data_IF_895639926552
#
_entry.id   IF_895639926552
#
_cell.length_a   1.000
_cell.length_b   1.000
_cell.length_c   1.000
_cell.angle_alpha   90.00
_cell.angle_beta   90.00
_cell.angle_gamma   90.00
#
_symmetry.space_group_name_H-M   'P 1'
#
loop_
_entity.id
_entity.type
_entity.pdbx_description
1 polymer ?
#
# COMPACT_ATOMS: atom_id res chain seq x y z
N UNK A 1 -28.06 34.49 -28.81
CA UNK A 1 -28.94 33.65 -27.04
C UNK A 1 -27.80 33.74 -26.38
N UNK A 2 -26.74 35.21 -26.12
CA UNK A 2 -25.81 35.05 -25.52
C UNK A 2 -25.07 36.63 -25.67
N UNK A 3 -26.20 37.26 -25.09
CA UNK A 3 -26.50 39.05 -25.35
C UNK A 3 -27.21 39.34 -23.64
N UNK A 4 -27.23 39.21 -22.78
CA UNK A 4 -28.44 39.70 -21.59
C UNK A 4 -27.48 39.73 -20.19
N UNK A 5 -26.35 39.42 -20.19
CA UNK A 5 -25.90 39.96 -19.00
C UNK A 5 -24.97 40.73 -18.53
N UNK A 6 -24.57 42.36 -19.49
CA UNK A 6 -23.61 42.82 -19.16
C UNK A 6 -23.67 44.36 -18.62
N UNK A 7 -25.18 44.62 -18.61
CA UNK A 7 -25.83 45.66 -18.31
C UNK A 7 -26.30 45.59 -16.64
N UNK A 8 -25.67 45.65 -15.08
CA UNK A 8 -25.84 46.18 -14.32
C UNK A 8 -25.18 46.81 -13.38
N UNK A 9 -25.37 48.08 -13.37
CA UNK A 9 -24.99 49.20 -12.38
C UNK A 9 -24.32 48.45 -10.84
N UNK A 10 -22.91 48.95 -10.86
CA UNK A 10 -22.71 48.41 -9.57
C UNK A 10 -23.01 49.38 -7.89
N UNK A 11 -23.00 48.92 -7.14
CA UNK A 11 -23.48 49.91 -6.25
C UNK A 11 -22.12 50.43 -5.38
N UNK A 12 -22.18 51.41 -5.36
CA UNK A 12 -21.28 52.72 -4.32
C UNK A 12 -21.29 52.51 -2.96
N UNK A 13 -20.10 52.24 -2.60
CA UNK A 13 -20.20 52.33 -1.15
C UNK A 13 -19.41 53.43 -0.92
N UNK A 14 -20.55 54.16 0.08
CA UNK A 14 -19.96 55.84 0.37
C UNK A 14 -19.54 55.59 1.87
N UNK A 15 -18.32 55.56 2.13
CA UNK A 15 -17.30 55.88 3.01
C UNK A 15 -17.99 57.03 3.93
N UNK A 16 -18.12 57.30 4.78
CA UNK A 16 -18.18 58.60 6.09
C UNK A 16 -19.79 58.44 6.69
N UNK A 17 -19.34 57.98 7.54
CA UNK A 17 -20.19 58.97 9.54
C UNK A 17 -19.41 58.29 10.10
N UNK A 18 -18.44 59.13 11.29
CA UNK A 18 -17.91 58.97 12.47
C UNK A 18 -18.94 59.29 13.51
N UNK A 19 -18.70 58.02 13.97
CA UNK A 19 -19.89 58.61 15.82
C UNK A 19 -19.01 58.09 16.64
N UNK A 20 -18.51 59.22 17.83
CA UNK A 20 -17.80 59.21 19.10
C UNK A 20 -18.87 59.26 19.92
N UNK A 21 -18.61 58.28 20.98
CA UNK A 21 -19.50 58.56 22.59
C UNK A 21 -18.21 58.23 23.24
N UNK A 22 -18.66 58.62 24.57
CA UNK A 22 -17.18 58.90 25.63
C UNK A 22 -16.93 57.65 26.90
N UNK A 23 -15.69 57.86 27.23
CA UNK A 23 -15.59 56.93 28.43
C UNK A 23 -15.76 57.72 29.41
N UNK A 24 -16.80 57.43 30.40
CA UNK A 24 -16.52 57.72 31.85
C UNK A 24 -17.86 57.84 32.49
N UNK A 25 -17.96 56.46 32.85
CA UNK A 25 -18.79 55.75 34.02
C UNK A 25 -18.28 54.62 34.70
N UNK A 26 -17.39 54.92 36.51
CA UNK A 26 -17.01 53.66 37.40
C UNK A 26 -18.82 53.26 38.43
N UNK A 27 -18.12 51.98 38.12
CA UNK A 27 -18.80 50.85 39.23
C UNK A 27 -18.26 50.26 39.99
N UNK A 28 -17.64 50.26 41.17
CA UNK A 28 -16.81 49.64 41.99
C UNK A 28 -17.39 48.23 42.46
N UNK A 29 -17.46 47.57 42.62
CA UNK A 29 -17.32 46.43 43.97
C UNK A 29 -15.98 45.14 44.07
N UNK A 30 -15.45 45.06 45.06
CA UNK A 30 -14.81 43.87 45.81
C UNK A 30 -14.35 42.34 45.27
N UNK A 31 -12.60 42.57 44.78
CA UNK A 31 -11.95 41.80 45.22
C UNK A 31 -12.09 40.90 46.07
N UNK A 32 -12.08 39.77 45.89
CA UNK A 32 -12.36 38.14 46.88
C UNK A 32 -11.63 37.31 46.62
N UNK A 33 -9.98 37.42 46.83
CA UNK A 33 -9.04 36.29 46.14
C UNK A 33 -9.75 34.78 47.08
N UNK A 34 -10.02 33.91 46.20
CA UNK A 34 -9.89 32.25 46.59
C UNK A 34 -8.72 30.71 45.58
N UNK A 35 -7.69 30.89 45.97
CA UNK A 35 -6.75 30.16 45.54
C UNK A 35 -7.48 28.83 45.54
N UNK A 36 -6.90 28.22 44.19
CA UNK A 36 -6.47 26.97 43.49
C UNK A 36 -7.67 25.63 44.15
N UNK A 37 -8.04 25.14 42.88
CA UNK A 37 -7.53 23.35 42.81
C UNK A 37 -7.85 23.13 41.77
N UNK A 38 -6.92 22.26 40.76
CA UNK A 38 -6.35 21.30 39.43
C UNK A 38 -7.66 21.23 39.14
N UNK A 39 -7.74 21.38 38.14
CA UNK A 39 -8.30 21.01 36.85
C UNK A 39 -7.75 20.22 35.84
N UNK A 40 -7.06 19.07 36.38
CA UNK A 40 -6.50 17.83 35.60
C UNK A 40 -6.31 18.36 33.87
N UNK A 41 -4.87 18.67 33.37
CA UNK A 41 -5.32 18.69 31.49
C UNK A 41 -5.50 17.39 31.75
N UNK A 42 -6.13 17.24 30.86
CA UNK A 42 -6.56 15.92 29.78
C UNK A 42 -5.69 16.03 28.91
N UNK A 43 -3.98 15.92 28.60
CA UNK A 43 -3.58 15.15 27.80
C UNK A 43 -4.38 14.35 26.80
N UNK A 44 -4.08 14.54 25.86
CA UNK A 44 -4.72 14.33 24.55
C UNK A 44 -3.80 12.89 24.58
N UNK A 45 -5.05 11.82 24.88
CA UNK A 45 -4.57 10.26 24.98
C UNK A 45 -3.95 10.13 23.35
N UNK A 46 -2.61 10.12 23.19
CA UNK A 46 -2.16 9.47 21.71
C UNK A 46 -2.55 8.31 21.58
N UNK A 47 -3.20 8.08 21.37
CA UNK A 47 -3.87 6.45 20.51
C UNK A 47 -2.79 6.39 19.47
N UNK A 48 -1.42 6.07 20.27
CA UNK A 48 -0.52 5.09 19.52
C UNK A 48 -0.83 3.42 19.31
N UNK A 49 -2.09 3.90 18.71
CA UNK A 49 -1.56 2.34 17.69
C UNK A 49 -0.65 1.83 17.30
N UNK A 50 0.63 1.39 18.29
CA UNK A 50 1.77 0.51 17.45
C UNK A 50 1.00 -0.52 17.38
N UNK A 51 0.82 -0.64 15.72
CA UNK A 51 0.70 -1.76 15.03
C UNK A 51 1.73 -3.06 15.70
N UNK A 52 1.42 -3.87 15.33
CA UNK A 52 2.20 -5.06 16.11
C UNK A 52 3.61 -5.11 14.89
N UNK A 53 4.46 -5.04 15.09
CA UNK A 53 5.78 -5.16 14.40
C UNK A 53 5.81 -6.32 13.73
N UNK A 54 5.37 -6.48 12.36
CA UNK A 54 5.24 -7.35 11.48
C UNK A 54 6.78 -8.19 11.61
N UNK A 55 6.39 -9.28 12.28
CA UNK A 55 8.30 -9.97 11.89
C UNK A 55 7.65 -11.11 10.86
N UNK A 56 8.48 -11.19 9.71
CA UNK A 56 8.33 -11.80 8.85
C UNK A 56 8.64 -13.04 8.69
N UNK A 57 9.58 -13.44 9.70
CA UNK A 57 10.50 -14.67 9.62
C UNK A 57 9.34 -16.20 10.49
N UNK A 58 8.47 -15.27 12.01
CA UNK A 58 7.62 -15.79 12.45
C UNK A 58 6.41 -16.02 11.51
N UNK A 59 6.40 -15.16 10.43
CA UNK A 59 5.15 -15.91 9.52
C UNK A 59 5.39 -16.85 8.31
N UNK A 60 7.02 -17.14 8.86
CA UNK A 60 7.41 -18.09 7.23
C UNK A 60 7.70 -17.53 6.08
N UNK A 61 7.39 -15.77 6.38
CA UNK A 61 8.41 -15.30 5.46
C UNK A 61 9.41 -14.84 5.06
N UNK A 62 9.89 -14.89 3.37
CA UNK A 62 10.93 -14.50 3.33
C UNK A 62 11.52 -13.20 2.29
N UNK A 63 11.92 -12.14 2.65
CA UNK A 63 11.91 -10.71 1.70
C UNK A 63 12.42 -11.41 0.34
N UNK A 64 12.37 -10.74 -0.74
CA UNK A 64 12.88 -10.73 -1.72
C UNK A 64 12.76 -9.64 -2.78
N UNK A 65 12.47 -8.86 -2.01
CA UNK A 65 12.57 -7.64 -2.86
C UNK A 65 14.42 -7.43 -3.73
N UNK A 66 15.44 -8.24 -3.15
CA UNK A 66 16.80 -7.82 -3.62
C UNK A 66 16.70 -8.61 -4.91
N UNK A 67 15.80 -9.85 -4.95
CA UNK A 67 16.02 -10.53 -6.02
C UNK A 67 15.46 -9.50 -7.07
N UNK A 68 14.71 -8.71 -7.48
CA UNK A 68 14.37 -8.00 -8.67
C UNK A 68 14.91 -6.27 -8.77
N UNK A 69 14.33 -6.42 -10.28
CA UNK A 69 15.23 -4.50 -10.68
C UNK A 69 13.84 -4.17 -10.24
N UNK A 70 13.90 -2.59 -9.73
CA UNK A 70 13.10 -1.86 -9.68
C UNK A 70 12.95 -0.60 -10.36
N UNK A 71 12.23 -0.16 -11.06
CA UNK A 71 12.46 0.88 -11.84
C UNK A 71 11.01 1.83 -12.17
N UNK A 72 11.24 2.89 -11.89
CA UNK A 72 9.79 3.79 -11.77
C UNK A 72 9.59 4.93 -13.04
N UNK A 73 8.21 5.16 -13.07
CA UNK A 73 8.07 6.19 -14.32
C UNK A 73 9.03 7.51 -14.77
N UNK A 74 9.09 7.72 -12.96
CA UNK A 74 9.73 9.20 -13.12
C UNK A 74 9.95 9.51 -11.79
N UNK A 75 10.84 10.13 -11.66
CA UNK A 75 11.47 10.58 -10.33
C UNK A 75 11.98 12.11 -10.31
N UNK A 76 12.02 12.69 -9.24
CA UNK A 76 12.55 13.89 -9.05
C UNK A 76 14.44 13.62 -8.55
N UNK A 77 15.14 14.37 -9.17
CA UNK A 77 16.66 14.55 -8.49
C UNK A 77 16.38 14.33 -6.79
N UNK A 78 17.60 12.92 -6.35
CA UNK A 78 17.44 11.99 -5.57
C UNK A 78 16.57 11.56 -5.05
N UNK A 79 15.40 11.64 -5.33
CA UNK A 79 13.78 10.86 -4.81
C UNK A 79 13.36 10.05 -5.64
N UNK A 80 14.49 8.51 -6.13
CA UNK A 80 13.93 7.93 -7.18
C UNK A 80 14.17 6.51 -6.30
N UNK A 81 14.39 5.29 -7.37
CA UNK A 81 14.44 4.05 -6.67
C UNK A 81 14.81 3.29 -5.02
N UNK A 82 15.88 4.41 -5.50
CA UNK A 82 17.17 4.27 -4.11
C UNK A 82 16.62 4.40 -3.00
N UNK A 83 15.32 5.10 -2.72
CA UNK A 83 15.01 5.82 -1.24
C UNK A 83 13.82 4.70 -1.44
N UNK A 84 13.18 4.09 -2.11
CA UNK A 84 12.40 3.17 -1.69
C UNK A 84 12.53 1.39 -1.23
N UNK A 85 14.30 1.44 -1.33
CA UNK A 85 14.90 -0.15 -1.27
C UNK A 85 15.84 0.44 0.34
N UNK A 86 15.60 1.74 0.81
CA UNK A 86 16.33 2.38 2.13
C UNK A 86 15.26 1.45 3.17
N UNK A 87 16.33 1.10 4.43
CA UNK A 87 15.44 0.63 5.70
C UNK A 87 14.54 1.81 6.08
N UNK A 88 15.16 3.16 5.94
CA UNK A 88 14.75 4.81 6.69
C UNK A 88 13.15 5.17 6.19
N UNK A 89 12.22 5.12 7.05
CA UNK A 89 10.87 5.66 5.99
C UNK A 89 10.77 7.30 6.37
N UNK A 90 11.82 7.86 6.44
CA UNK A 90 11.93 9.28 6.31
C UNK A 90 12.47 9.28 4.73
N UNK A 91 12.96 8.20 3.99
CA UNK A 91 13.31 8.96 2.68
C UNK A 91 11.86 8.08 1.98
N UNK A 92 12.07 8.77 0.42
CA UNK A 92 10.88 8.81 0.10
C UNK A 92 11.46 8.75 -2.22
N UNK A 93 10.32 7.98 -2.78
CA UNK A 93 10.53 8.00 -4.10
C UNK A 93 9.67 8.96 -4.35
N UNK A 94 9.73 10.09 -4.99
CA UNK A 94 8.96 11.17 -5.57
C UNK A 94 8.77 10.76 -7.14
N UNK A 95 7.89 11.03 -7.57
CA UNK A 95 7.58 10.96 -8.86
C UNK A 95 7.22 12.63 -9.50
N UNK A 96 7.98 12.41 -10.73
CA UNK A 96 7.56 13.83 -11.76
C UNK A 96 7.36 13.43 -12.67
N UNK A 97 6.32 13.45 -13.45
CA UNK A 97 5.68 12.92 -14.41
C UNK A 97 4.44 13.17 -14.47
N UNK A 98 3.71 12.89 -15.45
CA UNK A 98 2.20 12.68 -16.35
C UNK A 98 1.86 11.22 -15.15
N UNK A 99 0.54 11.35 -14.46
CA UNK A 99 -0.13 10.25 -14.01
C UNK A 99 -0.70 9.34 -15.15
N UNK A 100 -0.52 8.12 -15.22
CA UNK A 100 -0.65 7.75 -13.70
C UNK A 100 0.68 6.97 -13.29
N UNK A 101 1.31 7.22 -12.24
CA UNK A 101 2.74 6.99 -11.69
C UNK A 101 2.89 5.22 -11.58
N UNK A 102 4.20 4.69 -12.14
CA UNK A 102 4.51 3.21 -12.35
C UNK A 102 5.63 3.41 -11.29
N UNK A 103 5.70 2.33 -10.35
CA UNK A 103 6.66 1.25 -9.95
C UNK A 103 6.47 0.18 -10.51
N UNK A 104 7.49 -0.47 -11.68
CA UNK A 104 7.44 -1.65 -12.01
C UNK A 104 8.49 -2.24 -10.95
N UNK A 105 8.84 -3.84 -10.91
CA UNK A 105 9.52 -5.06 -10.29
C UNK A 105 10.27 -5.74 -11.19
N UNK A 106 11.58 -5.95 -12.04
CA UNK A 106 11.80 -7.34 -12.70
C UNK A 106 12.33 -8.03 -11.80
N UNK A 107 11.81 -9.35 -12.01
CA UNK A 107 12.47 -10.61 -11.23
C UNK A 107 13.29 -11.41 -12.65
N UNK A 108 14.50 -11.70 -12.08
CA UNK A 108 15.28 -12.86 -13.26
C UNK A 108 14.83 -14.14 -13.49
N UNK A 109 14.08 -14.89 -12.38
CA UNK A 109 13.74 -15.70 -12.14
C UNK A 109 11.99 -15.60 -11.98
N UNK A 110 11.14 -16.73 -12.23
CA UNK A 110 9.55 -16.80 -11.98
C UNK A 110 9.41 -16.52 -10.24
N UNK A 111 9.03 -15.67 -9.40
CA UNK A 111 9.02 -16.14 -8.22
C UNK A 111 7.71 -15.74 -7.49
N UNK A 112 7.66 -16.83 -6.48
CA UNK A 112 6.40 -16.87 -6.06
C UNK A 112 5.76 -15.89 -4.30
N UNK A 113 5.17 -14.96 -5.00
CA UNK A 113 4.73 -13.68 -4.06
C UNK A 113 3.84 -14.35 -3.10
N UNK A 114 4.15 -14.24 -1.45
CA UNK A 114 3.06 -14.61 -0.75
C UNK A 114 2.43 -13.28 -0.06
N UNK A 115 3.30 -12.19 0.22
CA UNK A 115 2.98 -10.95 0.61
C UNK A 115 3.49 -9.76 0.18
N UNK A 116 2.96 -8.53 0.22
CA UNK A 116 3.78 -7.09 -0.44
C UNK A 116 2.86 -6.40 0.37
N UNK A 117 3.88 -5.28 1.37
CA UNK A 117 3.62 -4.61 1.91
C UNK A 117 4.07 -3.37 1.30
N UNK A 118 3.82 -1.84 1.56
CA UNK A 118 4.43 -0.71 0.93
C UNK A 118 4.07 0.41 2.06
N UNK A 119 4.85 1.20 2.97
CA UNK A 119 4.61 2.08 3.57
C UNK A 119 4.22 4.07 2.80
N UNK A 120 3.29 4.28 3.19
CA UNK A 120 2.66 5.79 2.98
C UNK A 120 2.42 6.37 4.23
N UNK A 121 2.59 7.67 4.42
CA UNK A 121 1.77 8.21 5.21
C UNK A 121 1.07 9.93 5.51
N UNK A 122 -0.12 9.99 5.07
CA UNK A 122 -0.68 10.55 5.10
C UNK A 122 -0.19 12.36 5.57
N UNK A 123 -0.21 12.18 7.45
CA UNK A 123 0.29 13.28 8.08
C UNK A 123 0.98 13.76 7.46
N UNK A 124 2.42 13.05 6.87
CA UNK A 124 4.00 13.60 6.22
C UNK A 124 3.95 14.08 4.96
N UNK A 125 2.84 13.09 4.14
CA UNK A 125 3.03 13.62 2.62
C UNK A 125 1.53 14.39 2.36
N UNK A 126 0.89 14.81 2.87
CA UNK A 126 -0.77 15.20 2.29
C UNK A 126 -0.98 15.13 1.26
N UNK A 127 -0.91 15.98 -0.10
CA UNK A 127 -1.49 15.70 -1.30
C UNK A 127 -0.56 14.69 -2.21
N UNK A 128 0.61 14.32 -1.72
CA UNK A 128 1.77 13.10 -2.03
C UNK A 128 1.32 12.02 -1.72
N UNK A 129 0.14 11.66 -0.97
CA UNK A 129 -0.33 10.51 -0.74
C UNK A 129 -1.42 9.80 -1.66
N UNK A 130 -1.03 8.74 -1.97
CA UNK A 130 -1.97 7.86 -2.94
C UNK A 130 -3.28 7.31 -2.59
N UNK A 131 -4.28 7.86 -3.09
CA UNK A 131 -5.68 7.22 -3.48
C UNK A 131 -6.33 6.04 -3.45
N UNK A 132 -5.63 5.85 -4.60
CA UNK A 132 -6.58 4.70 -5.97
C UNK A 132 -4.55 4.07 -6.20
N UNK A 133 -4.54 2.62 -6.06
CA UNK A 133 -3.66 2.15 -6.55
C UNK A 133 -4.36 0.55 -7.29
N UNK A 134 -3.94 0.32 -8.93
CA UNK A 134 -3.85 -0.89 -9.49
C UNK A 134 -2.67 -1.18 -9.17
N UNK A 135 -3.01 -2.82 -8.57
CA UNK A 135 -1.40 -3.61 -9.07
C UNK A 135 -1.72 -5.08 -9.95
N UNK A 136 -0.69 -5.11 -10.97
CA UNK A 136 -0.59 -5.93 -11.84
C UNK A 136 0.62 -7.06 -11.86
N UNK A 137 0.57 -8.55 -12.43
CA UNK A 137 1.50 -9.26 -12.90
C UNK A 137 1.62 -9.88 -13.60
N UNK A 138 2.07 -10.23 -14.09
CA UNK A 138 2.74 -10.94 -15.42
C UNK A 138 4.25 -11.57 -15.96
N UNK A 139 4.09 -12.17 -17.03
CA UNK A 139 5.26 -12.82 -17.36
C UNK A 139 6.05 -12.14 -18.15
N UNK A 140 5.79 -11.20 -18.48
CA UNK A 140 6.59 -9.45 -19.08
C UNK A 140 5.42 -8.32 -18.74
N UNK A 141 6.50 -7.19 -19.32
CA UNK A 141 5.65 -6.11 -19.09
C UNK A 141 4.38 -5.79 -20.36
N UNK A 142 4.39 -6.43 -21.03
CA UNK A 142 3.41 -6.47 -21.97
C UNK A 142 2.21 -7.59 -21.60
N UNK A 143 2.54 -7.94 -20.65
CA UNK A 143 1.43 -9.21 -20.26
C UNK A 143 1.62 -9.22 -18.93
N UNK A 144 0.74 -7.98 -18.60
CA UNK A 144 0.38 -7.84 -17.58
C UNK A 144 -1.15 -8.04 -17.13
N UNK A 145 -1.55 -8.89 -15.70
CA UNK A 145 -2.73 -8.95 -15.46
C UNK A 145 -3.27 -7.94 -14.08
N UNK A 146 -4.31 -7.25 -14.29
CA UNK A 146 -4.81 -6.81 -12.61
C UNK A 146 -4.77 -7.48 -12.26
N UNK A 147 -4.45 -8.06 -10.89
CA UNK A 147 -5.13 -9.03 -9.46
C UNK A 147 -5.39 -8.10 -8.39
N UNK A 148 -5.53 -7.22 -8.20
CA UNK A 148 -5.73 -6.25 -6.97
C UNK A 148 -5.90 -4.85 -7.45
N UNK A 149 -6.82 -3.84 -6.54
CA UNK A 149 -7.11 -2.83 -6.69
C UNK A 149 -7.49 -1.77 -5.11
N UNK A 150 -6.94 -0.65 -4.88
CA UNK A 150 -7.10 -0.40 -3.32
C UNK A 150 -7.18 1.03 -3.42
N UNK A 151 -8.27 1.30 -2.90
CA UNK A 151 -8.62 2.22 -2.57
C UNK A 151 -8.12 2.96 -0.76
N UNK A 152 -7.72 4.07 -0.63
CA UNK A 152 -7.45 5.01 0.47
C UNK A 152 -7.92 6.00 0.89
N UNK A 153 -8.35 6.73 2.06
CA UNK A 153 -8.66 7.77 2.22
C UNK A 153 -7.94 8.73 2.98
N UNK A 154 -7.23 7.99 4.15
CA UNK A 154 -5.75 8.61 4.70
C UNK A 154 -4.96 7.89 5.49
N UNK A 155 -4.57 7.00 4.52
CA UNK A 155 -3.48 5.53 4.98
C UNK A 155 -2.34 6.10 5.94
N UNK A 156 -1.63 5.61 6.60
CA UNK A 156 -0.47 6.04 7.65
C UNK A 156 -0.22 4.34 8.08
N UNK A 157 1.20 4.46 7.75
CA UNK A 157 1.94 2.98 8.10
C UNK A 157 1.54 2.16 7.24
N UNK A 158 2.16 0.76 7.39
CA UNK A 158 2.30 -0.26 6.68
C UNK A 158 0.98 -0.69 5.78
N UNK A 159 0.88 -0.98 4.48
CA UNK A 159 -0.17 -1.08 3.83
C UNK A 159 -0.04 -2.74 3.18
N UNK A 160 -1.18 -3.82 3.42
CA UNK A 160 -0.83 -4.56 2.86
C UNK A 160 -1.97 -5.09 1.50
N UNK A 161 -0.96 -5.30 0.74
CA UNK A 161 -1.32 -5.49 -0.67
C UNK A 161 -2.10 -6.75 -1.04
N UNK A 162 -3.53 -6.84 -1.13
CA UNK A 162 -4.46 -8.22 -0.97
C UNK A 162 -4.07 -9.02 -2.52
N UNK A 163 -3.16 -9.89 -2.12
CA UNK A 163 -2.73 -11.12 -3.16
C UNK A 163 -3.41 -12.37 -2.83
N UNK A 164 -4.26 -12.40 -1.69
CA UNK A 164 -5.33 -13.43 -1.67
C UNK A 164 -6.11 -13.89 -2.59
N UNK A 165 -6.26 -15.22 -3.52
CA UNK A 165 -6.94 -15.31 -4.11
C UNK A 165 -6.00 -15.08 -5.56
N UNK A 166 -4.98 -14.27 -6.06
CA UNK A 166 -4.27 -14.11 -7.16
C UNK A 166 -3.91 -14.92 -7.99
N UNK A 167 -3.43 -16.16 -7.64
CA UNK A 167 -3.37 -17.32 -8.43
C UNK A 167 -2.21 -17.38 -8.29
N UNK A 168 -1.71 -18.44 -9.23
CA UNK A 168 -0.44 -18.94 -9.85
C UNK A 168 0.24 -19.96 -9.71
N UNK A 169 -0.29 -20.31 -7.85
CA UNK A 169 0.64 -21.39 -7.43
C UNK A 169 -0.46 -22.42 -7.05
N UNK A 170 0.31 -23.88 -6.53
CA UNK A 170 -1.08 -24.83 -6.60
C UNK A 170 -1.62 -24.56 -5.71
N UNK A 171 -1.79 -23.48 -4.45
CA UNK A 171 -2.17 -23.62 -3.68
C UNK A 171 -3.55 -22.12 -3.59
N UNK A 172 -3.07 -21.34 -4.86
CA UNK A 172 -4.13 -20.57 -5.27
C UNK A 172 -4.13 -19.22 -4.37
N UNK A 173 -2.88 -18.98 -3.49
CA UNK A 173 -2.33 -17.89 -2.75
C UNK A 173 -1.34 -17.19 -2.74
N UNK A 174 -0.85 -18.07 -3.62
CA UNK A 174 0.99 -17.54 -4.20
C UNK A 174 0.50 -16.39 -5.56
N UNK A 175 0.87 -15.68 -5.61
CA UNK A 175 1.21 -14.76 -7.05
C UNK A 175 2.60 -15.50 -7.35
N UNK A 176 2.18 -15.53 -8.51
CA UNK A 176 3.27 -16.05 -9.19
C UNK A 176 3.60 -14.82 -10.68
N UNK A 177 4.83 -14.36 -10.20
CA UNK A 177 5.22 -13.26 -11.15
C UNK A 177 6.57 -13.49 -11.77
N UNK A 178 7.01 -12.84 -12.93
CA UNK A 178 8.37 -12.48 -13.76
C UNK A 178 8.11 -10.84 -13.92
N UNK A 179 7.20 -10.00 -13.38
CA UNK A 179 6.96 -9.01 -13.57
C UNK A 179 5.83 -8.16 -12.54
N UNK A 180 6.63 -7.50 -11.68
CA UNK A 180 4.84 -6.90 -10.74
C UNK A 180 4.84 -5.76 -10.98
N UNK A 181 4.08 -4.78 -11.30
CA UNK A 181 3.66 -3.14 -11.57
C UNK A 181 2.78 -2.80 -10.43
N UNK A 182 3.02 -1.52 -9.57
CA UNK A 182 2.48 -0.64 -9.16
C UNK A 182 1.87 0.26 -9.68
N UNK A 183 0.78 1.14 -10.19
CA UNK A 183 0.21 2.23 -10.81
C UNK A 183 -0.68 2.88 -9.85
N UNK A 184 -0.33 4.04 -9.56
CA UNK A 184 -0.87 4.65 -8.42
C UNK A 184 -1.50 5.60 -9.85
N UNK A 185 -2.96 5.95 -9.44
CA UNK A 185 -4.00 6.30 -10.53
C UNK A 185 -4.05 7.94 -10.11
N UNK A 186 -4.39 7.88 -8.78
CA UNK A 186 -5.15 8.73 -7.88
C UNK A 186 -4.10 9.50 -6.60
N UNK A 187 -4.39 10.49 -6.17
CA UNK A 187 -3.60 11.10 -4.90
C UNK A 187 -4.67 11.83 -4.37
N UNK A 188 -4.31 12.20 -3.32
CA UNK A 188 -5.07 13.09 -2.14
C UNK A 188 -4.82 14.11 -2.86
N UNK A 189 -6.08 15.11 -2.71
CA UNK A 189 -6.66 16.68 -2.89
C UNK A 189 -6.13 16.73 -4.39
N UNK A 190 -6.29 15.91 -5.13
CA UNK A 190 -5.65 15.83 -6.61
C UNK A 190 -4.11 16.52 -6.48
N UNK A 191 -3.55 15.40 -6.09
CA UNK A 191 -2.03 15.93 -5.63
C UNK A 191 -1.72 15.64 -7.29
N UNK A 192 -0.27 16.13 -7.74
CA UNK A 192 -0.02 15.36 -9.17
C UNK A 192 1.29 14.12 -8.79
N UNK A 193 2.11 14.92 -7.64
CA UNK A 193 3.08 13.72 -7.90
C UNK A 193 3.02 12.99 -6.28
N UNK A 194 3.63 11.93 -6.34
CA UNK A 194 3.19 10.63 -4.89
C UNK A 194 4.55 10.39 -4.70
N UNK A 195 4.43 10.36 -2.96
CA UNK A 195 5.43 10.06 -2.25
C UNK A 195 5.35 8.17 -1.97
N UNK A 196 6.29 7.88 -2.01
CA UNK A 196 5.93 6.33 -1.57
C UNK A 196 7.47 6.47 -1.27
N UNK A 197 7.47 6.06 0.27
CA UNK A 197 8.77 5.76 1.21
C UNK A 197 9.08 4.34 1.28
N UNK A 198 8.50 3.45 1.19
CA UNK A 198 9.00 1.92 0.77
C UNK A 198 8.11 0.63 0.70
N UNK A 199 8.67 -0.57 0.07
CA UNK A 199 8.16 -1.24 -0.58
C UNK A 199 8.76 -2.58 -0.37
N UNK A 200 8.08 -3.49 0.49
CA UNK A 200 8.94 -4.96 0.31
C UNK A 200 7.75 -6.17 -0.04
N UNK A 201 8.65 -7.13 -0.32
CA UNK A 201 7.13 -8.20 -1.11
C UNK A 201 8.48 -9.44 -0.74
N UNK A 202 7.44 -9.99 -0.19
CA UNK A 202 7.83 -11.65 0.38
C UNK A 202 7.29 -12.44 -0.40
N UNK A 203 8.28 -13.24 -0.45
CA UNK A 203 7.96 -15.04 -0.64
C UNK A 203 7.47 -15.99 0.73
N UNK A 204 6.88 -17.17 0.40
CA UNK A 204 6.88 -18.44 1.32
C UNK A 204 8.76 -18.68 1.39
N UNK A 205 8.98 -18.67 3.06
CA UNK A 205 10.57 -19.36 3.30
C UNK A 205 10.74 -20.64 2.91
N UNK A 206 10.71 -21.58 2.10
CA UNK A 206 10.49 -23.31 2.13
C UNK A 206 11.79 -23.34 2.56
N UNK A 207 12.84 -22.78 2.98
CA UNK A 207 14.14 -23.35 3.92
C UNK A 207 13.70 -23.35 5.26
N UNK A 208 12.53 -23.27 5.94
CA UNK A 208 12.54 -22.71 7.43
C UNK A 208 11.97 -24.11 7.77
N UNK A 209 12.39 -24.21 8.62
CA UNK A 209 11.82 -25.95 9.57
C UNK A 209 10.51 -25.54 9.26
N UNK A 210 9.71 -26.63 9.21
CA UNK A 210 8.31 -26.26 8.79
C UNK A 210 8.11 -26.56 10.26
N UNK A 211 7.58 -25.24 11.28
CA UNK A 211 7.19 -25.11 12.75
C UNK A 211 5.48 -25.76 12.04
N UNK A 212 5.39 -26.68 11.96
CA UNK A 212 3.91 -27.52 12.18
C UNK A 212 3.07 -26.65 12.92
N UNK A 213 2.46 -25.67 12.83
CA UNK A 213 0.99 -24.68 13.27
C UNK A 213 -0.34 -26.28 13.08
N UNK A 214 0.31 -27.27 12.98
CA UNK A 214 -1.30 -28.42 13.39
C UNK A 214 -0.93 -29.19 15.19
N UNK A 215 -1.90 -28.38 15.21
CA UNK A 215 -2.70 -29.72 16.89
C UNK A 215 -3.81 -29.93 16.48
N UNK A 216 -4.16 -31.42 16.76
CA UNK A 216 -5.23 -31.99 16.78
C UNK A 216 -5.46 -32.83 15.64
N UNK A 217 -5.22 -33.98 15.00
CA UNK A 217 -5.94 -35.20 15.35
C UNK A 217 -5.01 -36.26 15.01
N UNK A 218 -4.68 -36.84 16.42
CA UNK A 218 -4.34 -38.13 16.41
C UNK A 218 -4.89 -39.53 15.87
N UNK A 219 -4.50 -39.66 14.49
CA UNK A 219 -5.18 -41.73 14.89
C UNK A 219 -3.60 -41.88 13.80
N UNK A 220 -3.01 -42.74 14.61
CA UNK A 220 -1.95 -44.18 14.46
C UNK A 220 -2.35 -44.75 13.32
N UNK A 221 -1.65 -44.57 12.03
CA UNK A 221 -1.55 -46.09 11.15
C UNK A 221 -0.52 -45.59 10.43
N UNK A 222 0.48 -47.03 10.80
CA UNK A 222 1.74 -48.29 10.68
C UNK A 222 1.86 -47.69 9.40
N UNK A 223 3.44 -47.88 9.63
CA UNK A 223 4.43 -47.88 8.60
C UNK A 223 4.87 -48.32 8.02
N UNK A 224 5.24 -48.13 6.48
CA UNK A 224 5.73 -48.93 4.94
C UNK A 224 6.64 -48.18 4.60
N UNK A 225 8.03 -48.76 5.21
CA UNK A 225 9.21 -48.78 4.31
C UNK A 225 9.60 -48.61 2.84
N UNK A 226 9.12 -47.08 2.21
CA UNK A 226 9.52 -46.48 1.07
C UNK A 226 10.65 -45.82 0.83
N UNK A 227 11.76 -46.20 0.09
CA UNK A 227 12.64 -45.28 -0.22
C UNK A 227 12.38 -43.76 -0.40
N UNK A 228 12.89 -43.45 -0.97
CA UNK A 228 12.38 -41.67 -1.02
C UNK A 228 12.91 -41.49 -3.01
N UNK A 229 11.79 -41.21 -3.09
CA UNK A 229 11.11 -40.84 -4.69
C UNK A 229 12.13 -40.28 -5.21
N UNK A 230 12.54 -40.56 -6.25
CA UNK A 230 13.59 -39.45 -7.13
C UNK A 230 12.67 -38.69 -7.70
N UNK A 231 13.53 -37.18 -7.36
CA UNK A 231 12.74 -36.17 -7.58
C UNK A 231 12.26 -35.82 -9.62
N UNK A 232 13.50 -36.52 -10.16
CA UNK A 232 13.39 -36.57 -11.70
C UNK A 232 12.69 -37.64 -12.32
N UNK A 233 11.26 -38.91 -11.98
CA UNK A 233 10.99 -39.87 -12.34
C UNK A 233 9.84 -39.18 -13.30
N UNK A 234 10.05 -39.02 -14.68
CA UNK A 234 8.99 -38.66 -15.39
C UNK A 234 8.09 -39.59 -15.31
N UNK A 235 8.01 -40.68 -15.11
CA UNK A 235 6.82 -41.75 -15.37
C UNK A 235 5.36 -41.73 -14.52
N UNK A 236 5.59 -40.68 -13.97
CA UNK A 236 4.29 -40.04 -12.88
C UNK A 236 3.58 -39.34 -13.64
N UNK A 237 3.98 -38.61 -14.97
CA UNK A 237 3.32 -37.47 -15.98
C UNK A 237 2.24 -37.87 -16.83
N UNK A 238 2.36 -39.39 -16.51
CA UNK A 238 0.77 -39.89 -17.70
C UNK A 238 -0.18 -40.42 -16.96
N UNK A 239 -0.22 -40.34 -15.38
CA UNK A 239 -2.04 -40.17 -14.76
C UNK A 239 -2.24 -39.35 -14.69
N UNK A 240 -3.39 -38.51 -16.14
CA UNK A 240 -4.77 -38.01 -15.53
C UNK A 240 -4.95 -36.51 -14.98
N UNK A 241 -3.84 -35.97 -15.57
CA UNK A 241 -4.29 -34.23 -15.42
C UNK A 241 -5.29 -34.00 -16.21
N UNK A 242 -6.51 -33.39 -15.79
CA UNK A 242 -7.64 -32.79 -16.70
C UNK A 242 -6.98 -31.20 -17.02
N UNK A 243 -7.05 -31.10 -18.01
CA UNK A 243 -6.10 -29.72 -18.73
C UNK A 243 -7.50 -28.54 -18.40
N UNK A 244 -7.45 -27.82 -17.93
CA UNK A 244 -8.43 -26.34 -17.93
C UNK A 244 -8.93 -26.02 -19.22
N UNK A 245 -10.02 -25.52 -18.88
CA UNK A 245 -10.37 -25.26 -20.58
C UNK A 245 -10.00 -24.35 -21.20
N UNK A 246 -9.10 -23.07 -20.54
CA UNK A 246 -8.07 -21.87 -20.92
C UNK A 246 -7.14 -22.70 -21.45
N UNK A 247 -6.59 -23.90 -21.29
CA UNK A 247 -4.88 -24.17 -22.40
C UNK A 247 -5.83 -25.04 -22.53
N UNK A 248 -7.12 -25.21 -23.71
CA UNK A 248 -6.86 -26.05 -24.51
C UNK A 248 -6.56 -24.99 -26.16
N UNK A 249 -6.28 -25.56 -27.19
CA UNK A 249 -6.22 -24.92 -28.14
C UNK A 249 -7.46 -24.67 -28.73
N UNK A 250 -7.36 -23.30 -29.18
CA UNK A 250 -8.76 -22.67 -29.58
C UNK A 250 -8.99 -23.82 -31.44
N UNK A 251 -10.09 -24.17 -31.14
CA UNK A 251 -10.85 -24.72 -32.07
C UNK A 251 -11.26 -23.86 -33.22
N UNK A 252 -10.15 -24.10 -34.66
CA UNK A 252 -10.51 -23.17 -35.86
C UNK A 252 -11.66 -23.73 -36.18
N UNK A 253 -12.70 -23.04 -36.68
CA UNK A 253 -13.75 -23.09 -37.68
C UNK A 253 -13.89 -23.25 -38.89
#
# INVERSE_FOLDING_TARGET
MEEYLRNAPIPEYSDEEGISMPLDDLGEISGTDTSVEDGENGDPVDDHHEEPEFDPLAAGLKEISNLGKFTVSSHKQGNGVEQLRNDSLKTYWQSDGPQPHKLTVYFIKRVGIRDIRFFVDYNEDESYTPTKIIFKSGTSENNLIQFATMEMSQPSGWQQVPVAGAGGGPDGNTLVSYVFQMQILENHQNGKDTHLRSIKIYAADTDAPNVDMDSANHVVNEEVDEEPADPWDLSVLEAGLIVPDFMKEPEIR
#
